data_IF_036817373791
#
_entry.id   IF_036817373791
#
_cell.length_a   1.000
_cell.length_b   1.000
_cell.length_c   1.000
_cell.angle_alpha   90.00
_cell.angle_beta   90.00
_cell.angle_gamma   90.00
#
_symmetry.space_group_name_H-M   'P 1'
#
loop_
_entity.id
_entity.type
_entity.pdbx_description
1 polymer ?
#
# COMPACT_ATOMS: atom_id res chain seq x y z
N UNK A 1 -15.64 0.83 -11.56
CA UNK A 1 -14.47 0.62 -11.40
C UNK A 1 -13.88 1.05 -12.78
N UNK A 2 -13.26 2.16 -13.17
CA UNK A 2 -12.66 2.12 -14.59
C UNK A 2 -11.68 1.24 -15.25
N UNK A 3 -11.33 0.86 -16.63
CA UNK A 3 -10.94 -0.18 -16.90
C UNK A 3 -9.58 0.44 -16.69
N UNK A 4 -9.06 1.52 -15.96
CA UNK A 4 -7.58 1.97 -15.43
C UNK A 4 -7.28 1.64 -14.28
N UNK A 5 -8.25 0.76 -13.33
CA UNK A 5 -7.97 1.00 -11.90
C UNK A 5 -7.08 0.02 -11.19
N UNK A 6 -6.93 -1.22 -11.80
CA UNK A 6 -6.53 -2.33 -11.64
C UNK A 6 -4.94 -2.18 -12.13
N UNK A 7 -4.69 -1.89 -13.36
CA UNK A 7 -3.50 -1.74 -13.75
C UNK A 7 -2.50 -0.61 -12.38
N UNK A 8 -3.63 0.60 -12.17
CA UNK A 8 -2.58 1.53 -11.17
C UNK A 8 -2.38 0.83 -9.52
N UNK A 9 -3.14 -0.06 -9.24
CA UNK A 9 -2.96 -0.79 -7.98
C UNK A 9 -1.76 -1.65 -8.37
N UNK A 10 -1.44 -2.09 -9.31
CA UNK A 10 -0.04 -2.66 -9.37
C UNK A 10 1.14 -2.29 -8.90
N UNK A 11 1.33 -1.05 -9.18
CA UNK A 11 3.03 -0.70 -7.98
C UNK A 11 2.63 -0.52 -6.74
N UNK A 12 1.09 -0.30 -6.04
CA UNK A 12 1.31 -0.36 -5.07
C UNK A 12 1.15 -1.87 -4.16
N UNK A 13 0.63 -2.94 -5.42
CA UNK A 13 0.96 -4.31 -4.76
C UNK A 13 2.53 -4.38 -4.80
N UNK A 14 3.04 -4.03 -5.79
CA UNK A 14 4.40 -4.47 -5.81
C UNK A 14 5.52 -3.57 -5.03
N UNK A 15 5.18 -2.49 -4.05
CA UNK A 15 5.32 -1.61 -3.25
C UNK A 15 5.30 -2.21 -1.93
N UNK A 16 4.08 -2.45 -1.99
CA UNK A 16 3.80 -2.90 -0.35
C UNK A 16 4.64 -4.60 -0.42
N UNK A 17 4.57 -5.46 -1.45
CA UNK A 17 5.47 -6.61 -1.32
C UNK A 17 6.73 -6.24 -0.94
N UNK A 18 7.72 -5.36 -1.66
CA UNK A 18 8.89 -5.03 -1.56
C UNK A 18 9.17 -4.37 -0.21
N UNK A 19 8.30 -3.89 0.45
CA UNK A 19 8.10 -3.33 1.45
C UNK A 19 8.24 -4.54 2.76
N UNK A 20 7.10 -5.05 2.73
CA UNK A 20 6.92 -5.58 3.40
C UNK A 20 8.26 -7.49 3.60
N UNK A 21 8.87 -7.66 2.55
CA UNK A 21 9.95 -8.39 2.39
C UNK A 21 11.15 -7.86 3.10
N UNK A 22 11.44 -6.94 2.73
CA UNK A 22 12.59 -5.90 3.59
C UNK A 22 12.40 -5.94 5.17
N UNK A 23 10.87 -6.36 5.59
CA UNK A 23 10.56 -6.25 7.41
C UNK A 23 10.74 -7.94 7.74
N UNK A 24 11.28 -8.93 6.30
CA UNK A 24 11.38 -10.67 6.78
C UNK A 24 10.17 -10.91 7.15
N UNK A 25 9.76 -12.24 6.84
CA UNK A 25 8.28 -13.03 6.97
C UNK A 25 7.17 -12.85 6.53
N UNK A 26 6.84 -14.14 5.68
CA UNK A 26 5.47 -13.81 5.31
C UNK A 26 4.25 -13.52 5.56
N UNK A 27 3.77 -13.19 7.17
CA UNK A 27 2.77 -12.38 7.45
C UNK A 27 3.33 -10.78 7.27
N UNK A 28 4.53 -10.18 7.65
CA UNK A 28 4.74 -9.25 7.31
C UNK A 28 4.58 -8.78 5.75
N UNK A 29 4.90 -9.49 4.85
CA UNK A 29 4.93 -9.49 3.55
C UNK A 29 3.17 -9.32 2.82
N UNK A 30 2.54 -10.53 3.85
CA UNK A 30 1.07 -9.89 3.46
C UNK A 30 0.53 -8.86 3.79
N UNK A 31 0.38 -8.08 4.97
CA UNK A 31 -0.10 -7.30 5.90
C UNK A 31 0.43 -5.85 4.92
N UNK A 32 1.69 -5.87 4.55
CA UNK A 32 2.33 -4.59 3.79
C UNK A 32 1.82 -4.69 2.21
N UNK A 33 1.49 -6.08 1.65
CA UNK A 33 0.71 -5.71 0.19
C UNK A 33 -0.23 -5.23 0.37
N UNK A 34 -1.22 -5.92 1.35
CA UNK A 34 -2.43 -4.88 1.55
C UNK A 34 -2.76 -3.41 2.16
N UNK A 35 -1.78 -3.37 3.24
CA UNK A 35 -1.14 -1.73 3.27
C UNK A 35 -1.32 -0.98 1.96
N UNK A 36 -0.23 -1.49 1.10
CA UNK A 36 0.09 -0.80 0.14
C UNK A 36 -1.37 -0.76 -1.30
N UNK A 37 -1.91 -1.88 -1.09
CA UNK A 37 -2.76 -1.72 -2.05
C UNK A 37 -4.05 -1.10 -1.94
N UNK A 38 -4.22 -0.79 -0.47
CA UNK A 38 -5.37 0.11 0.29
C UNK A 38 -4.65 1.89 0.13
N UNK A 39 -3.48 1.72 0.31
CA UNK A 39 -3.04 3.07 0.39
C UNK A 39 -2.49 3.40 -1.56
N UNK A 40 -2.56 2.72 -2.52
CA UNK A 40 -3.03 2.94 -3.80
C UNK A 40 -4.21 3.31 -4.01
N UNK A 41 -5.28 2.67 -3.77
CA UNK A 41 -6.73 2.54 -3.90
C UNK A 41 -7.42 4.00 -3.62
N UNK A 42 -7.10 4.82 -2.41
CA UNK A 42 -6.89 6.00 -1.66
C UNK A 42 -6.39 7.34 -2.48
N UNK A 43 -5.21 6.93 -2.83
CA UNK A 43 -4.85 7.46 -3.72
C UNK A 43 -5.02 7.80 -5.36
N UNK A 44 -5.81 7.07 -5.74
CA UNK A 44 -5.80 6.79 -7.17
C UNK A 44 -7.54 7.59 -7.04
N UNK A 45 -8.30 7.60 -6.48
CA UNK A 45 -9.32 8.22 -5.81
C UNK A 45 -9.07 9.93 -5.64
N UNK A 46 -8.55 10.03 -5.19
CA UNK A 46 -7.19 11.36 -4.74
C UNK A 46 -7.30 11.98 -5.80
N UNK A 47 -6.23 11.53 -6.97
CA UNK A 47 -5.91 11.62 -7.72
C UNK A 47 -6.86 11.96 -9.30
N UNK A 48 -7.83 10.99 -9.11
CA UNK A 48 -9.03 11.24 -9.72
C UNK A 48 -10.03 12.67 -9.65
N UNK A 49 -9.78 13.18 -8.29
CA UNK A 49 -10.66 13.95 -8.05
C UNK A 49 -10.14 15.24 -8.38
N UNK A 50 -8.17 15.26 -8.26
CA UNK A 50 -7.77 16.56 -8.81
C UNK A 50 -7.31 16.76 -9.90
N UNK A 51 -7.95 15.32 -11.13
CA UNK A 51 -8.25 16.22 -12.52
C UNK A 51 -6.26 15.37 -12.52
N UNK A 52 -5.34 15.06 -12.19
CA UNK A 52 -4.38 14.26 -12.12
C UNK A 52 -3.54 13.13 -12.20
N UNK A 53 -4.83 12.09 -12.83
CA UNK A 53 -5.09 10.99 -12.92
C UNK A 53 -3.49 10.17 -14.44
N UNK A 54 -3.36 11.55 -15.31
CA UNK A 54 -2.57 11.38 -15.75
C UNK A 54 -1.40 11.90 -15.74
N UNK A 55 0.19 10.95 -16.12
CA UNK A 55 1.42 11.36 -16.11
C UNK A 55 2.13 10.75 -14.94
N UNK A 56 3.42 11.05 -14.82
CA UNK A 56 4.44 11.01 -13.95
C UNK A 56 3.62 11.11 -12.31
N UNK A 57 3.38 12.28 -12.04
CA UNK A 57 2.96 12.91 -11.16
C UNK A 57 1.80 11.90 -9.80
N UNK A 58 1.01 11.46 -10.86
CA UNK A 58 0.06 10.06 -10.53
C UNK A 58 0.55 8.80 -10.30
N UNK A 59 1.93 8.69 -11.24
CA UNK A 59 2.62 7.22 -10.01
C UNK A 59 3.46 7.39 -9.07
N UNK A 60 3.95 8.55 -8.84
CA UNK A 60 4.63 9.36 -8.02
C UNK A 60 3.69 9.15 -6.92
N UNK A 61 2.59 9.62 -7.13
CA UNK A 61 1.41 9.86 -5.23
C UNK A 61 1.33 8.29 -5.12
N UNK A 62 0.68 7.70 -6.12
CA UNK A 62 0.31 6.41 -5.75
C UNK A 62 1.16 5.25 -5.78
N UNK A 63 2.59 5.51 -5.52
CA UNK A 63 3.43 4.78 -4.89
C UNK A 63 4.06 5.33 -3.40
N UNK A 64 4.04 6.68 -3.40
CA UNK A 64 4.01 7.30 -2.13
C UNK A 64 3.24 6.60 -1.36
N UNK A 65 1.97 6.76 -1.68
CA UNK A 65 0.48 6.58 -1.30
C UNK A 65 0.40 4.77 -0.23
N UNK A 66 1.08 4.48 -1.32
CA UNK A 66 1.64 2.80 -1.01
C UNK A 66 2.11 2.57 -0.17
N UNK A 67 3.44 3.33 -0.58
CA UNK A 67 4.63 3.03 0.60
C UNK A 67 3.86 3.76 1.90
N UNK A 68 3.40 4.45 2.06
CA UNK A 68 2.72 4.70 3.54
C UNK A 68 1.57 3.86 4.47
N UNK A 69 0.89 3.32 2.96
CA UNK A 69 -0.41 2.63 3.93
C UNK A 69 0.72 1.27 3.97
N UNK A 70 0.93 0.82 3.16
CA UNK A 70 2.02 -0.41 3.67
C UNK A 70 2.71 -0.64 4.80
N UNK A 71 3.41 0.54 5.23
CA UNK A 71 4.42 1.24 6.21
C UNK A 71 3.01 1.19 7.72
N UNK A 72 2.29 1.88 7.51
CA UNK A 72 1.35 1.72 8.40
C UNK A 72 0.47 0.75 8.95
N UNK A 73 -0.22 -0.52 8.09
CA UNK A 73 -0.79 -1.58 7.95
C UNK A 73 0.31 -2.07 9.23
N UNK A 74 1.70 -2.16 8.23
CA UNK A 74 2.73 -3.44 9.00
C UNK A 74 2.92 -2.98 10.84
N UNK A 75 2.99 -1.58 10.80
CA UNK A 75 3.37 -0.94 12.07
C UNK A 75 2.00 -1.29 13.20
N UNK A 76 0.90 -1.16 12.48
CA UNK A 76 -0.20 -1.56 13.25
C UNK A 76 -0.55 -2.95 13.90
N UNK A 77 -0.29 -3.80 12.84
CA UNK A 77 -0.31 -5.17 12.81
C UNK A 77 1.23 -5.92 13.96
N UNK A 78 2.07 -5.36 13.67
CA UNK A 78 3.30 -5.71 14.59
C UNK A 78 2.70 -4.95 15.96
N UNK A 79 2.39 -3.48 16.31
CA UNK A 79 1.72 -3.28 17.29
C UNK A 79 1.33 -4.63 18.16
N UNK A 80 -0.20 -4.89 17.30
CA UNK A 80 -1.13 -5.55 17.80
C UNK A 80 -0.81 -6.92 17.96
N UNK A 81 0.63 -7.82 17.21
CA UNK A 81 1.06 -8.78 17.69
C UNK A 81 1.99 -9.08 18.42
N UNK A 82 2.54 -7.98 18.70
CA UNK A 82 3.44 -7.57 20.42
C UNK A 82 2.64 -7.60 21.38
N UNK A 83 1.61 -7.22 21.55
CA UNK A 83 0.52 -6.52 22.63
C UNK A 83 -0.26 -7.75 22.73
N UNK A 84 -0.23 -8.80 22.50
CA UNK A 84 -0.78 -10.22 22.70
C UNK A 84 0.25 -10.58 24.34
N UNK A 85 -0.28 -11.02 24.74
CA UNK A 85 0.48 -12.08 26.02
C UNK A 85 0.67 -12.79 25.26
N UNK A 86 1.90 -14.01 25.99
CA UNK A 86 2.42 -15.18 25.17
C UNK A 86 1.44 -16.16 26.28
N UNK A 87 0.52 -16.57 26.14
CA UNK A 87 -0.41 -17.46 27.10
C UNK A 87 0.48 -18.49 27.19
#
# INVERSE_FOLDING_TARGET
MGDHFWPAMYPGLIVGILYGLSLRGVFNTAVAALGGLVGAAIAYEILLAVDLNDGLPSVAGLIAAAFLGAYLFTNIAQRLTNARPKT
#
